data_IF_124225928693
#
_entry.id   IF_124225928693
#
_cell.length_a   1.000
_cell.length_b   1.000
_cell.length_c   1.000
_cell.angle_alpha   90.00
_cell.angle_beta   90.00
_cell.angle_gamma   90.00
#
_symmetry.space_group_name_H-M   'P 1'
#
loop_
_entity.id
_entity.type
_entity.pdbx_description
1 polymer ?
#
# COMPACT_ATOMS: atom_id res chain seq x y z
N UNK A 1 16.58 -62.02 -14.50
CA UNK A 1 17.67 -61.30 -13.52
C UNK A 1 16.69 -59.99 -13.84
N UNK A 2 15.68 -58.90 -13.01
CA UNK A 2 14.55 -58.41 -13.36
C UNK A 2 15.28 -56.98 -12.76
N UNK A 3 15.56 -55.80 -13.63
CA UNK A 3 16.26 -54.46 -12.65
C UNK A 3 14.87 -53.74 -12.36
N UNK A 4 14.90 -53.97 -11.20
CA UNK A 4 13.58 -52.89 -10.77
C UNK A 4 14.35 -51.60 -10.69
N UNK A 5 14.15 -50.26 -11.38
CA UNK A 5 14.48 -48.95 -11.41
C UNK A 5 13.68 -48.49 -10.42
N UNK A 6 14.17 -47.95 -9.00
CA UNK A 6 13.87 -47.43 -8.00
C UNK A 6 13.77 -45.60 -8.66
N UNK A 7 12.32 -45.07 -9.23
CA UNK A 7 12.57 -43.79 -9.66
C UNK A 7 12.44 -43.44 -8.01
N UNK A 8 13.62 -42.43 -7.64
CA UNK A 8 13.98 -41.90 -6.74
C UNK A 8 12.94 -40.51 -7.42
N UNK A 9 11.36 -40.56 -6.84
CA UNK A 9 11.25 -38.89 -6.54
C UNK A 9 11.48 -38.21 -5.80
N UNK A 10 12.15 -37.35 -6.69
CA UNK A 10 13.09 -36.41 -5.52
C UNK A 10 11.57 -35.62 -5.21
N UNK A 11 11.71 -35.28 -3.50
CA UNK A 11 10.74 -34.58 -3.28
C UNK A 11 11.68 -33.38 -3.09
N UNK A 12 11.33 -32.31 -3.91
CA UNK A 12 11.82 -30.93 -3.63
C UNK A 12 10.91 -30.70 -2.27
N UNK A 13 11.52 -30.34 -1.15
CA UNK A 13 10.89 -29.58 -0.32
C UNK A 13 9.96 -28.61 -0.29
N UNK A 14 8.81 -28.16 -0.18
CA UNK A 14 8.16 -26.86 -0.74
C UNK A 14 9.00 -25.42 -0.68
N UNK A 15 8.94 -24.64 -1.35
CA UNK A 15 9.97 -23.86 -1.13
C UNK A 15 9.61 -22.75 0.27
N UNK A 16 10.57 -22.11 0.62
CA UNK A 16 10.41 -21.94 1.77
C UNK A 16 9.46 -20.24 2.03
N UNK A 17 8.72 -20.02 2.99
CA UNK A 17 7.62 -18.86 2.62
C UNK A 17 8.70 -17.88 2.52
N UNK A 18 8.30 -16.36 1.87
CA UNK A 18 8.73 -15.16 1.79
C UNK A 18 7.87 -14.24 2.09
N UNK A 19 8.21 -13.81 3.58
CA UNK A 19 6.88 -12.90 4.20
C UNK A 19 7.65 -11.55 3.59
N UNK A 20 6.90 -10.73 3.02
CA UNK A 20 6.99 -9.23 2.53
C UNK A 20 6.33 -8.14 3.95
N UNK A 21 5.00 -8.60 3.53
CA UNK A 21 4.32 -7.52 4.71
C UNK A 21 3.31 -8.56 5.51
N UNK A 22 3.05 -7.57 6.39
CA UNK A 22 1.98 -7.91 7.85
C UNK A 22 0.97 -7.42 8.25
N UNK A 23 -0.34 -7.36 8.30
CA UNK A 23 -1.57 -6.97 8.78
C UNK A 23 -2.12 -7.82 9.64
N UNK A 24 -2.74 -6.97 10.84
CA UNK A 24 -3.59 -7.69 12.16
C UNK A 24 -5.11 -7.18 11.78
N UNK A 25 -6.04 -8.01 12.01
CA UNK A 25 -7.40 -8.13 11.76
C UNK A 25 -8.22 -8.64 12.65
N UNK A 26 -9.80 -8.56 12.56
CA UNK A 26 -10.51 -9.16 13.22
C UNK A 26 -11.44 -9.59 11.94
N UNK A 27 -11.54 -11.17 11.77
CA UNK A 27 -12.45 -11.69 11.12
C UNK A 27 -13.91 -13.02 12.01
N UNK A 28 -15.20 -13.41 11.67
CA UNK A 28 -15.82 -13.79 11.86
C UNK A 28 -15.59 -15.45 10.64
N UNK A 29 -15.28 -16.35 11.10
CA UNK A 29 -15.10 -17.82 10.60
C UNK A 29 -16.61 -18.71 11.61
N UNK A 30 -16.88 -19.45 11.19
CA UNK A 30 -17.31 -20.03 11.53
C UNK A 30 -17.43 -21.31 12.94
N UNK A 31 -16.19 -20.85 13.33
CA UNK A 31 -15.77 -21.16 14.79
C UNK A 31 -16.11 -19.93 15.76
N UNK A 32 -16.14 -18.31 15.42
CA UNK A 32 -15.99 -17.19 15.64
C UNK A 32 -15.54 -16.76 15.22
N UNK A 33 -15.99 -15.23 16.37
CA UNK A 33 -14.89 -13.84 15.86
C UNK A 33 -13.50 -14.61 16.66
N UNK A 34 -12.46 -13.71 15.90
CA UNK A 34 -11.37 -13.88 16.43
C UNK A 34 -10.28 -13.12 15.92
N UNK A 35 -8.88 -12.56 16.45
CA UNK A 35 -8.07 -11.76 15.82
C UNK A 35 -7.01 -12.77 14.94
N UNK A 36 -6.93 -11.99 13.91
CA UNK A 36 -6.08 -13.21 12.95
C UNK A 36 -4.81 -12.21 12.38
N UNK A 37 -3.54 -12.95 11.75
CA UNK A 37 -2.41 -12.28 11.24
C UNK A 37 -2.63 -12.79 9.59
N UNK A 38 -2.47 -11.80 9.06
CA UNK A 38 -2.61 -11.94 7.69
C UNK A 38 -1.17 -11.49 6.64
N UNK A 39 -0.53 -12.58 6.27
CA UNK A 39 1.02 -12.71 5.62
C UNK A 39 0.90 -12.39 4.78
N UNK A 40 1.67 -11.48 3.90
CA UNK A 40 1.69 -11.28 2.10
C UNK A 40 2.94 -12.52 2.06
N UNK A 41 2.48 -14.14 1.37
CA UNK A 41 3.94 -14.66 1.21
C UNK A 41 4.10 -14.28 -0.33
N UNK A 42 5.08 -13.68 -0.44
CA UNK A 42 5.33 -13.33 -1.87
C UNK A 42 5.66 -14.74 -2.33
N UNK A 43 6.44 -15.69 -1.64
CA UNK A 43 6.94 -16.84 -2.72
C UNK A 43 5.82 -17.67 -2.80
N UNK A 44 4.89 -18.53 -2.46
CA UNK A 44 3.87 -19.02 -2.76
C UNK A 44 2.73 -18.26 -3.39
N UNK A 45 2.70 -16.84 -3.47
CA UNK A 45 1.80 -15.51 -4.23
C UNK A 45 0.69 -15.72 -3.51
N UNK A 46 0.37 -16.26 -2.31
CA UNK A 46 -0.48 -16.24 -1.33
C UNK A 46 -0.60 -15.22 0.09
N UNK A 47 -2.05 -14.97 0.75
CA UNK A 47 -1.79 -14.47 1.66
C UNK A 47 -1.90 -15.57 2.75
N UNK A 48 -1.13 -15.89 3.83
CA UNK A 48 -1.29 -16.50 4.47
C UNK A 48 -1.83 -15.98 5.97
N UNK A 49 -3.01 -17.11 6.75
CA UNK A 49 -3.69 -16.43 7.70
C UNK A 49 -3.06 -16.84 8.73
N UNK A 50 -3.16 -17.21 9.75
CA UNK A 50 -2.57 -17.15 11.43
C UNK A 50 -3.58 -16.68 11.89
N UNK A 51 -3.92 -17.99 13.14
CA UNK A 51 -4.86 -17.35 14.00
C UNK A 51 -3.78 -16.77 15.81
N UNK A 52 -4.31 -16.00 16.55
CA UNK A 52 -3.76 -15.85 17.79
C UNK A 52 -2.56 -16.59 18.52
N UNK A 53 -3.16 -18.10 18.15
CA UNK A 53 -1.23 -18.73 18.83
C UNK A 53 -0.39 -18.88 17.69
N UNK A 54 -0.59 -18.61 16.56
CA UNK A 54 0.56 -18.37 15.15
C UNK A 54 -0.12 -19.61 14.33
N UNK A 55 -0.78 -20.37 14.58
CA UNK A 55 -1.37 -21.14 14.21
C UNK A 55 -1.90 -21.32 12.48
N UNK A 56 -1.50 -21.94 11.62
CA UNK A 56 -2.26 -21.44 10.06
C UNK A 56 -3.70 -21.97 10.14
N UNK A 57 -4.24 -20.83 10.03
CA UNK A 57 -6.16 -20.43 9.85
C UNK A 57 -6.96 -21.13 8.56
N UNK A 58 -7.90 -21.72 8.74
CA UNK A 58 -8.58 -21.90 7.72
C UNK A 58 -9.68 -21.02 6.95
N UNK A 59 -10.41 -21.23 5.91
CA UNK A 59 -11.57 -20.42 5.37
C UNK A 59 -11.36 -19.07 5.36
N UNK A 60 -10.20 -18.68 4.81
CA UNK A 60 -9.70 -17.39 4.11
C UNK A 60 -9.82 -17.76 2.78
N UNK A 61 -9.47 -16.88 1.66
CA UNK A 61 -9.42 -17.12 0.02
C UNK A 61 -8.55 -16.24 -0.39
N UNK A 62 -8.64 -15.05 0.01
CA UNK A 62 -7.84 -14.01 -0.89
C UNK A 62 -7.87 -14.40 -2.82
N UNK A 63 -8.77 -14.81 -3.15
CA UNK A 63 -8.60 -15.29 -4.66
C UNK A 63 -9.17 -14.09 -4.97
N UNK A 64 -8.14 -13.67 -6.23
CA UNK A 64 -8.68 -12.68 -7.43
C UNK A 64 -8.99 -13.41 -8.65
N UNK A 65 -10.39 -13.18 -9.34
CA UNK A 65 -11.42 -13.81 -10.37
C UNK A 65 -10.73 -13.41 -11.38
N UNK A 66 -9.47 -12.39 -11.38
CA UNK A 66 -9.18 -11.52 -12.86
C UNK A 66 -7.84 -11.13 -12.76
N UNK A 67 -6.45 -11.56 -12.33
CA UNK A 67 -5.56 -11.44 -12.57
C UNK A 67 -5.24 -10.81 -13.95
N UNK A 68 -4.28 -9.70 -14.01
CA UNK A 68 -3.76 -8.92 -15.25
C UNK A 68 -2.60 -9.75 -15.33
N UNK A 69 -2.20 -9.44 -16.80
CA UNK A 69 -1.15 -10.69 -17.72
C UNK A 69 -0.40 -10.34 -16.84
N UNK A 70 1.09 -10.97 -16.74
CA UNK A 70 2.01 -11.04 -15.90
C UNK A 70 3.39 -10.00 -16.33
N UNK A 71 3.91 -9.47 -16.50
CA UNK A 71 4.67 -8.29 -17.65
C UNK A 71 5.89 -9.60 -17.72
N UNK A 72 6.59 -8.67 -18.94
CA UNK A 72 7.89 -9.60 -20.04
C UNK A 72 8.93 -9.62 -18.52
N UNK A 73 9.58 -10.38 -17.94
CA UNK A 73 10.83 -10.65 -16.94
C UNK A 73 10.04 -11.36 -15.85
N UNK A 74 8.58 -11.54 -15.37
CA UNK A 74 8.30 -12.19 -14.42
C UNK A 74 7.86 -13.09 -14.53
N UNK A 75 7.89 -14.25 -13.52
CA UNK A 75 6.80 -15.66 -13.41
C UNK A 75 5.34 -15.61 -13.14
N UNK A 76 4.87 -14.48 -12.33
CA UNK A 76 4.15 -14.39 -11.58
C UNK A 76 3.40 -12.78 -10.81
N UNK A 77 2.19 -12.89 -10.55
CA UNK A 77 2.00 -11.64 -9.51
C UNK A 77 1.64 -12.28 -7.83
N UNK A 78 2.38 -11.81 -7.03
CA UNK A 78 2.32 -12.18 -5.38
C UNK A 78 2.17 -10.81 -4.63
N UNK A 79 1.26 -11.33 -3.49
CA UNK A 79 0.81 -10.30 -2.33
C UNK A 79 2.35 -9.62 -1.88
N UNK A 80 2.08 -8.12 -1.80
CA UNK A 80 3.20 -7.50 -1.44
C UNK A 80 3.52 -6.97 0.03
N UNK A 81 2.01 -6.56 0.20
CA UNK A 81 2.16 -6.20 1.35
C UNK A 81 0.54 -6.19 1.70
N UNK A 82 -0.21 -6.07 3.08
CA UNK A 82 -1.82 -6.13 3.30
C UNK A 82 -1.60 -4.91 3.98
N UNK A 83 -2.48 -4.34 4.32
CA UNK A 83 -3.28 -3.03 5.07
C UNK A 83 -4.34 -3.19 5.84
N UNK A 84 -4.90 -3.02 6.88
CA UNK A 84 -6.12 -3.28 7.44
C UNK A 84 -6.70 -1.76 7.67
N UNK A 85 -7.34 -1.24 7.02
CA UNK A 85 -8.40 0.03 7.54
C UNK A 85 -8.83 0.20 8.97
N UNK A 86 -9.07 -0.69 9.33
CA UNK A 86 -9.78 -1.00 10.59
C UNK A 86 -11.33 -0.62 10.37
N UNK A 87 -11.77 -1.01 9.45
CA UNK A 87 -13.35 -1.06 9.21
C UNK A 87 -13.69 -2.00 8.50
N UNK A 88 -13.06 -3.06 8.54
CA UNK A 88 -13.58 -4.94 7.66
C UNK A 88 -12.93 -4.63 6.57
N UNK A 89 -12.18 -3.96 6.10
CA UNK A 89 -11.38 -4.23 4.54
C UNK A 89 -9.89 -4.07 4.93
N UNK A 90 -9.45 -5.36 4.24
CA UNK A 90 -8.10 -5.56 3.61
C UNK A 90 -7.52 -4.77 1.97
N UNK A 91 -6.86 -4.31 1.95
CA UNK A 91 -5.67 -3.40 1.00
C UNK A 91 -4.84 -4.49 0.89
N UNK A 92 -4.56 -5.06 -0.42
CA UNK A 92 -3.59 -6.07 -0.74
C UNK A 92 -2.84 -5.52 -2.18
N UNK A 93 -1.50 -5.17 -1.96
CA UNK A 93 -0.86 -4.81 -2.88
C UNK A 93 -0.14 -5.87 -3.30
N UNK A 94 0.44 -6.28 -4.92
CA UNK A 94 0.55 -7.49 -5.55
C UNK A 94 1.79 -6.45 -6.59
N UNK A 95 2.88 -7.53 -6.03
CA UNK A 95 4.00 -6.93 -7.58
C UNK A 95 4.56 -8.19 -8.10
N UNK A 96 4.92 -8.17 -9.40
CA UNK A 96 5.66 -9.14 -10.27
C UNK A 96 6.76 -9.74 -9.50
N UNK A 97 6.87 -11.20 -9.42
CA UNK A 97 8.09 -12.16 -8.99
C UNK A 97 8.86 -11.89 -10.20
N UNK A 98 9.92 -11.76 -9.82
CA UNK A 98 11.18 -12.61 -10.22
C UNK A 98 11.04 -14.22 -10.68
N UNK A 99 12.37 -14.74 -10.84
CA UNK A 99 12.25 -15.84 -10.77
C UNK A 99 12.41 -16.88 -10.00
N UNK A 100 13.18 -16.24 -9.22
CA UNK A 100 13.53 -16.85 -7.93
C UNK A 100 12.06 -16.58 -6.83
N UNK A 101 10.90 -16.23 -7.05
CA UNK A 101 10.04 -15.78 -6.37
C UNK A 101 10.41 -15.33 -5.23
N UNK A 102 11.40 -14.56 -5.07
CA UNK A 102 12.17 -14.18 -3.81
C UNK A 102 11.96 -12.35 -3.94
N UNK A 103 12.01 -12.26 -4.84
CA UNK A 103 12.04 -10.73 -5.11
C UNK A 103 11.27 -9.88 -6.14
N UNK A 104 10.69 -8.56 -6.23
CA UNK A 104 9.73 -8.13 -7.35
C UNK A 104 10.81 -7.71 -8.31
N UNK A 105 9.64 -7.59 -9.56
CA UNK A 105 10.41 -7.13 -11.10
C UNK A 105 9.97 -5.45 -11.07
N UNK A 106 10.81 -4.64 -10.46
CA UNK A 106 10.48 -3.41 -10.89
C UNK A 106 10.24 -2.85 -12.40
N UNK A 107 9.40 -1.79 -11.99
CA UNK A 107 8.64 -0.88 -13.71
C UNK A 107 7.33 -0.64 -13.45
N UNK A 108 7.27 0.57 -14.36
CA UNK A 108 5.97 1.20 -14.48
C UNK A 108 5.06 0.21 -14.95
N UNK A 109 3.62 0.19 -14.41
CA UNK A 109 2.73 -0.56 -14.47
C UNK A 109 2.94 -2.06 -13.67
N UNK A 110 3.73 -1.86 -13.18
CA UNK A 110 4.74 -3.20 -12.16
C UNK A 110 3.28 -3.39 -10.67
N UNK A 111 2.29 -3.61 -10.67
CA UNK A 111 1.73 -3.68 -9.74
C UNK A 111 -0.07 -3.65 -9.42
N UNK A 112 -0.45 -3.89 -8.46
CA UNK A 112 -2.20 -3.74 -9.05
C UNK A 112 -2.18 -3.74 -7.22
N UNK A 113 -3.52 -3.32 -6.76
CA UNK A 113 -4.15 -3.83 -5.45
C UNK A 113 -5.66 -4.07 -5.77
N UNK A 114 -6.12 -5.02 -4.53
CA UNK A 114 -7.23 -5.40 -4.40
C UNK A 114 -7.85 -5.22 -2.89
N UNK A 115 -9.20 -4.85 -2.62
CA UNK A 115 -9.73 -5.11 -1.62
C UNK A 115 -10.30 -6.19 -1.24
N UNK A 116 -10.45 -6.73 -0.05
CA UNK A 116 -11.22 -7.99 0.32
C UNK A 116 -11.54 -7.24 2.00
N UNK A 117 -12.84 -8.29 2.25
CA UNK A 117 -13.18 -8.45 3.32
C UNK A 117 -11.71 -9.04 4.20
N UNK A 118 -12.13 -9.02 5.70
CA UNK A 118 -11.21 -9.48 6.32
C UNK A 118 -12.00 -11.44 6.23
N UNK A 119 -12.49 -11.69 6.18
CA UNK A 119 -12.38 -13.42 5.49
C UNK A 119 -11.49 -13.53 4.28
N UNK A 120 -11.08 -12.33 3.76
CA UNK A 120 -10.35 -12.85 2.37
C UNK A 120 -11.54 -12.56 1.31
N UNK A 121 -12.83 -12.07 1.36
CA UNK A 121 -13.68 -12.34 0.27
C UNK A 121 -13.25 -11.10 -0.74
N UNK A 122 -12.89 -11.56 -1.50
CA UNK A 122 -12.55 -10.16 -2.79
C UNK A 122 -13.93 -9.45 -3.27
N UNK A 123 -13.84 -8.42 -3.09
CA UNK A 123 -14.67 -7.17 -3.00
C UNK A 123 -14.26 -6.42 -4.17
N UNK A 124 -13.23 -5.71 -5.03
CA UNK A 124 -12.82 -5.67 -5.90
C UNK A 124 -11.44 -5.32 -6.41
N UNK A 125 -10.94 -4.93 -7.49
CA UNK A 125 -9.71 -4.00 -7.70
C UNK A 125 -9.90 -2.37 -7.90
N UNK A 126 -8.81 -1.91 -6.95
CA UNK A 126 -8.65 -0.73 -6.50
C UNK A 126 -7.62 0.41 -8.32
N UNK A 127 -6.85 -0.33 -8.32
CA UNK A 127 -5.73 -0.05 -9.24
C UNK A 127 -5.18 -1.35 -9.80
N UNK A 128 -4.91 -1.15 -11.34
CA UNK A 128 -3.96 -1.65 -11.90
C UNK A 128 -3.15 -1.20 -12.69
N UNK A 129 -1.65 -1.64 -12.72
CA UNK A 129 -0.75 -0.66 -13.81
C UNK A 129 -0.55 0.69 -13.94
N UNK A 130 -0.51 0.92 -14.88
CA UNK A 130 -0.38 2.62 -14.53
C UNK A 130 0.79 3.39 -13.75
N UNK A 131 0.64 4.08 -12.95
CA UNK A 131 1.68 4.55 -12.02
C UNK A 131 2.22 3.73 -10.95
N UNK A 132 1.70 2.55 -10.63
CA UNK A 132 2.19 1.70 -10.23
C UNK A 132 3.44 0.73 -10.52
N UNK A 133 4.35 0.64 -9.43
CA UNK A 133 5.41 0.06 -9.74
C UNK A 133 5.88 -0.55 -8.25
N UNK A 134 5.69 -2.02 -8.44
CA UNK A 134 6.00 -2.66 -6.95
C UNK A 134 5.35 -1.92 -5.51
N UNK A 135 4.17 -1.68 -5.63
CA UNK A 135 3.73 -1.11 -4.74
C UNK A 135 3.55 -1.67 -3.27
N UNK A 136 4.18 -1.40 -2.10
CA UNK A 136 4.18 -1.67 -1.29
C UNK A 136 3.74 -1.35 0.21
N UNK A 137 4.24 0.28 -0.02
CA UNK A 137 3.79 1.17 1.11
C UNK A 137 2.33 1.34 1.06
N UNK A 138 1.00 0.96 2.27
CA UNK A 138 -0.78 1.38 2.19
C UNK A 138 -0.71 1.46 3.23
N UNK A 139 -1.54 3.16 3.17
CA UNK A 139 -2.29 3.78 4.34
C UNK A 139 -3.71 4.40 3.88
N UNK A 140 -3.97 5.06 4.97
CA UNK A 140 -5.67 5.84 4.48
C UNK A 140 -4.85 7.31 5.00
N UNK A 141 -4.96 7.81 4.31
CA UNK A 141 -4.40 9.55 4.60
C UNK A 141 -5.24 10.06 5.98
N UNK A 142 -4.59 10.70 7.05
CA UNK A 142 -5.23 11.14 8.25
C UNK A 142 -6.34 12.15 7.79
N UNK A 143 -7.59 12.27 8.60
CA UNK A 143 -8.61 13.39 8.39
C UNK A 143 -7.63 15.19 7.82
N UNK A 144 -6.68 15.19 8.69
CA UNK A 144 -5.69 16.39 8.89
C UNK A 144 -5.11 16.56 7.58
N UNK A 145 -4.90 15.62 6.87
CA UNK A 145 -3.96 15.38 5.36
C UNK A 145 -4.01 16.44 4.53
N UNK A 146 -5.18 17.38 4.43
CA UNK A 146 -5.52 18.07 3.37
C UNK A 146 -5.97 17.67 2.37
N UNK A 147 -5.86 18.28 0.67
CA UNK A 147 -6.83 17.92 -0.11
C UNK A 147 -6.70 16.08 -0.05
N UNK A 148 -5.98 15.40 0.77
CA UNK A 148 -5.89 13.89 0.29
C UNK A 148 -6.28 13.09 1.67
N UNK A 149 -7.22 13.74 2.17
CA UNK A 149 -7.57 13.33 3.45
C UNK A 149 -8.57 12.33 3.23
N UNK A 150 -8.37 11.55 3.90
CA UNK A 150 -9.07 10.21 3.86
C UNK A 150 -8.96 9.15 2.47
N UNK A 151 -8.20 9.20 2.02
CA UNK A 151 -7.87 9.10 0.66
C UNK A 151 -6.70 7.80 0.76
N UNK A 152 -6.91 6.26 -0.41
CA UNK A 152 -5.57 5.46 -0.14
C UNK A 152 -4.18 6.21 -0.52
N UNK A 153 -3.34 6.20 0.03
CA UNK A 153 -2.15 6.29 -0.33
C UNK A 153 -1.39 4.96 -1.00
N UNK A 154 -0.67 5.30 -1.74
CA UNK A 154 -0.01 4.22 -2.37
C UNK A 154 1.74 4.44 -2.29
N UNK A 155 2.55 3.49 -1.84
CA UNK A 155 3.90 4.58 -1.83
C UNK A 155 4.49 3.04 -2.81
N UNK A 156 5.32 3.06 -4.01
CA UNK A 156 5.97 2.52 -4.80
C UNK A 156 7.50 2.08 -4.38
N UNK A 157 7.53 0.79 -4.00
CA UNK A 157 8.82 0.31 -3.50
C UNK A 157 9.95 0.86 -4.99
N UNK A 158 9.37 -0.05 -5.81
CA UNK A 158 10.10 0.41 -7.56
C UNK A 158 11.10 1.37 -8.21
N UNK A 159 10.02 2.62 -7.53
CA UNK A 159 10.40 4.20 -7.79
C UNK A 159 10.04 5.14 -6.79
N UNK A 160 9.94 4.54 -5.76
CA UNK A 160 9.96 5.45 -4.32
C UNK A 160 8.40 6.58 -4.71
N UNK A 161 7.75 6.61 -5.60
CA UNK A 161 6.91 7.58 -5.49
C UNK A 161 5.74 7.01 -4.64
N UNK A 162 4.69 8.14 -4.06
CA UNK A 162 3.64 8.25 -3.68
C UNK A 162 2.54 8.49 -4.12
N UNK A 163 1.55 7.74 -4.56
CA UNK A 163 0.39 8.08 -5.44
C UNK A 163 -0.82 7.76 -4.23
N UNK A 164 -2.05 8.27 -4.73
CA UNK A 164 -3.29 8.65 -4.26
C UNK A 164 -4.20 8.21 -5.00
N UNK A 165 -5.05 7.19 -4.10
CA UNK A 165 -6.20 6.84 -4.80
C UNK A 165 -7.54 7.15 -3.74
N UNK A 166 -8.58 7.74 -4.36
CA UNK A 166 -9.88 7.42 -3.70
C UNK A 166 -10.74 5.97 -3.43
N UNK A 167 -10.79 5.60 -2.28
CA UNK A 167 -10.70 4.30 -1.73
C UNK A 167 -12.36 3.81 -2.37
N UNK A 168 -13.07 4.89 -2.13
CA UNK A 168 -14.72 4.46 -2.29
C UNK A 168 -14.83 4.29 -4.05
N UNK A 169 -14.26 5.34 -4.90
CA UNK A 169 -14.39 5.89 -6.53
C UNK A 169 -13.46 5.00 -7.04
N UNK A 170 -12.54 4.60 -6.84
CA UNK A 170 -11.17 3.72 -7.29
C UNK A 170 -10.22 4.85 -8.04
N UNK A 171 -10.31 6.28 -8.20
CA UNK A 171 -10.11 6.53 -8.85
C UNK A 171 -8.79 7.23 -8.43
N UNK A 172 -7.87 7.37 -9.82
CA UNK A 172 -6.67 8.10 -8.98
C UNK A 172 -6.46 9.93 -9.07
N UNK A 173 -6.05 10.46 -8.28
CA UNK A 173 -6.14 11.36 -7.76
C UNK A 173 -4.94 12.49 -8.04
N UNK A 174 -3.43 11.44 -7.95
CA UNK A 174 -2.20 12.14 -8.02
C UNK A 174 -1.15 11.45 -7.73
N UNK A 175 0.00 12.21 -7.52
CA UNK A 175 0.51 11.78 -6.63
C UNK A 175 1.69 12.68 -5.72
N UNK A 176 1.99 12.59 -4.58
CA UNK A 176 2.27 13.38 -3.51
C UNK A 176 3.52 14.26 -4.34
N UNK A 177 3.26 15.59 -3.75
CA UNK A 177 4.61 16.91 -4.39
C UNK A 177 5.00 17.03 -2.90
N UNK A 178 5.95 18.09 -3.11
CA UNK A 178 6.54 18.58 -2.36
C UNK A 178 5.90 20.13 -2.31
N UNK A 179 6.39 21.71 -1.28
CA UNK A 179 5.77 22.55 -1.73
C UNK A 179 6.02 23.38 -3.04
N UNK A 180 7.05 22.39 -3.98
CA UNK A 180 7.18 23.54 -5.08
C UNK A 180 6.79 22.55 -6.22
N UNK A 181 5.81 21.37 -6.17
CA UNK A 181 5.15 20.83 -6.63
C UNK A 181 5.88 19.68 -7.53
N UNK A 182 7.11 19.73 -6.75
CA UNK A 182 7.43 18.20 -7.65
C UNK A 182 7.24 17.06 -6.49
N UNK A 183 7.64 15.76 -7.59
CA UNK A 183 6.90 14.41 -6.85
C UNK A 183 7.62 14.24 -6.14
N UNK A 184 7.25 13.76 -5.04
CA UNK A 184 8.29 13.16 -3.43
C UNK A 184 8.86 12.26 -4.03
N UNK A 185 9.89 11.74 -4.16
CA UNK A 185 10.57 10.44 -4.45
C UNK A 185 11.34 9.91 -3.02
N UNK A 186 11.30 8.56 -2.47
CA UNK A 186 11.65 8.08 -1.30
C UNK A 186 11.85 6.85 -2.12
N UNK A 187 13.92 6.68 -2.36
CA UNK A 187 14.17 5.25 -2.87
C UNK A 187 13.51 4.10 -2.05
N UNK A 188 13.78 2.88 -2.29
CA UNK A 188 13.43 1.50 -1.81
C UNK A 188 12.46 2.34 -0.36
N UNK A 189 11.19 2.76 -0.50
CA UNK A 189 10.39 3.20 0.12
C UNK A 189 9.30 2.16 0.53
N UNK A 190 9.33 1.44 2.07
CA UNK A 190 8.79 0.61 2.52
C UNK A 190 7.19 0.89 3.40
N UNK A 191 7.19 1.08 4.33
CA UNK A 191 6.06 1.24 5.38
C UNK A 191 5.55 2.46 4.79
N UNK A 192 4.15 2.84 4.82
CA UNK A 192 3.51 4.03 5.19
C UNK A 192 2.70 3.45 6.62
N UNK A 193 2.41 4.69 7.42
CA UNK A 193 1.75 4.41 8.39
C UNK A 193 1.22 6.18 8.85
N UNK A 194 0.30 6.16 9.08
CA UNK A 194 -0.62 7.21 10.12
C UNK A 194 0.27 7.69 11.67
N UNK A 195 0.34 8.75 11.97
CA UNK A 195 0.56 8.74 13.41
C UNK A 195 -0.43 8.30 14.49
N UNK A 196 -0.05 7.85 15.40
CA UNK A 196 -0.94 7.39 16.61
C UNK A 196 -1.58 8.44 17.58
N UNK A 197 -0.91 9.49 17.92
CA UNK A 197 -0.69 10.43 18.64
C UNK A 197 -0.34 10.29 20.24
N UNK A 198 0.28 9.23 19.47
CA UNK A 198 1.62 8.91 20.83
C UNK A 198 2.24 10.13 20.92
N UNK A 199 2.82 9.70 22.07
CA UNK A 199 4.40 10.60 22.48
C UNK A 199 5.09 11.10 21.53
N UNK A 200 5.75 12.35 20.50
CA UNK A 200 6.53 12.44 19.42
C UNK A 200 5.71 11.82 17.89
N UNK A 201 4.24 11.44 18.17
CA UNK A 201 3.69 11.38 16.47
C UNK A 201 2.47 11.81 15.91
N UNK A 202 2.66 12.44 15.52
CA UNK A 202 1.66 13.50 14.91
C UNK A 202 0.56 13.11 14.13
N UNK A 203 -0.88 12.67 14.86
CA UNK A 203 -1.78 12.29 14.30
C UNK A 203 -2.97 12.49 12.76
N UNK A 204 -1.77 13.57 12.18
CA UNK A 204 -2.40 14.00 10.90
C UNK A 204 -0.78 14.28 10.00
N UNK A 205 0.22 13.36 10.69
CA UNK A 205 1.13 13.58 9.54
C UNK A 205 1.00 11.72 9.08
N UNK A 206 2.08 11.32 8.00
CA UNK A 206 1.96 9.87 7.45
C UNK A 206 3.75 9.69 7.34
N UNK A 207 3.87 8.70 8.54
CA UNK A 207 5.39 8.49 8.55
C UNK A 207 5.65 6.87 7.61
N UNK A 208 7.02 7.28 7.45
CA UNK A 208 7.65 6.37 6.27
C UNK A 208 8.53 5.54 6.56
N UNK A 209 9.04 4.32 6.26
CA UNK A 209 10.39 4.17 6.53
C UNK A 209 10.81 3.84 4.93
N UNK A 210 11.84 3.73 4.90
CA UNK A 210 12.90 3.35 3.41
C UNK A 210 14.01 2.56 3.95
N UNK A 211 14.50 1.71 2.74
CA UNK A 211 16.06 1.22 2.87
C UNK A 211 17.27 1.82 2.35
N UNK A 212 17.55 2.95 1.86
CA UNK A 212 18.55 3.56 1.31
C UNK A 212 18.96 2.83 0.28
N UNK A 213 19.99 2.66 -1.09
CA UNK A 213 21.20 2.14 -1.38
C UNK A 213 20.90 0.75 -0.93
N UNK A 214 19.91 -0.06 -1.80
CA UNK A 214 19.68 -1.76 -1.84
C UNK A 214 19.51 -2.09 -0.27
N UNK A 215 18.38 -1.32 0.77
CA UNK A 215 18.34 -1.31 1.79
C UNK A 215 19.41 -1.58 2.81
N UNK A 216 21.06 -0.81 2.73
CA UNK A 216 21.92 -0.92 3.46
C UNK A 216 21.99 0.22 4.39
N UNK A 217 21.08 1.11 4.10
CA UNK A 217 20.49 2.26 4.99
C UNK A 217 19.63 2.53 5.20
N UNK A 218 18.94 2.31 6.41
CA UNK A 218 17.93 2.90 7.00
C UNK A 218 17.35 4.63 7.02
N UNK A 219 16.30 5.02 6.18
CA UNK A 219 15.53 6.54 6.64
C UNK A 219 14.11 6.28 6.79
N UNK A 220 14.30 6.86 8.07
CA UNK A 220 12.28 7.41 9.00
C UNK A 220 12.45 8.61 8.57
N UNK A 221 10.98 9.19 8.42
CA UNK A 221 10.71 10.39 8.27
C UNK A 221 9.08 10.64 8.12
N UNK A 222 8.53 12.03 8.14
CA UNK A 222 7.40 11.69 8.14
C UNK A 222 6.89 12.68 6.76
N UNK A 223 5.29 12.63 6.53
CA UNK A 223 4.75 13.40 5.28
C UNK A 223 3.67 14.50 6.08
N UNK A 224 3.85 15.59 5.94
CA UNK A 224 2.65 16.26 6.58
C UNK A 224 2.23 17.56 5.53
N UNK A 225 1.52 17.70 5.93
CA UNK A 225 0.52 19.45 5.11
C UNK A 225 1.49 20.40 5.38
N UNK A 226 2.00 21.27 4.61
CA UNK A 226 2.72 22.64 4.86
C UNK A 226 1.29 23.29 4.66
N UNK A 227 1.17 24.17 5.75
CA UNK A 227 0.36 25.04 5.55
C UNK A 227 0.74 26.25 4.56
N UNK A 228 -0.59 26.48 3.35
CA UNK A 228 -0.36 27.78 2.36
C UNK A 228 0.25 28.67 3.31
N UNK A 229 0.96 29.53 2.38
CA UNK A 229 1.72 30.71 3.17
C UNK A 229 0.44 31.65 2.99
N UNK A 230 0.19 31.99 4.37
CA UNK A 230 -1.28 33.30 4.63
C UNK A 230 -1.17 34.74 3.44
N UNK A 231 -0.33 34.64 2.96
CA UNK A 231 -0.44 35.48 1.43
C UNK A 231 -1.74 35.10 0.60
N UNK A 232 -2.35 33.95 0.71
CA UNK A 232 -3.54 33.69 -0.53
C UNK A 232 -4.50 34.83 0.53
N UNK A 233 -4.57 34.33 1.87
CA UNK A 233 -5.87 35.22 2.74
C UNK A 233 -5.36 36.57 2.79
N UNK A 234 -4.35 37.18 2.72
CA UNK A 234 -3.74 38.60 2.68
C UNK A 234 -4.51 39.73 1.19
N UNK A 235 -4.15 38.21 -0.23
CA UNK A 235 -4.86 38.51 -1.10
C UNK A 235 -5.97 38.59 -1.20
N UNK A 236 -6.80 37.56 -0.85
CA UNK A 236 -8.12 37.72 -0.78
C UNK A 236 -8.76 39.10 -0.25
N UNK A 237 -8.32 39.30 1.10
CA UNK A 237 -8.48 40.66 1.80
C UNK A 237 -8.12 41.68 1.41
N UNK A 238 -6.94 42.03 0.98
CA UNK A 238 -6.56 42.72 -0.26
C UNK A 238 -7.68 43.16 -1.18
N UNK A 239 -7.64 42.02 -1.82
CA UNK A 239 -9.14 42.42 -3.10
C UNK A 239 -9.98 43.09 -2.31
N UNK A 240 -11.00 41.90 -1.38
CA UNK A 240 -11.92 42.80 -0.81
C UNK A 240 -11.83 44.13 -0.51
N UNK A 241 -10.80 44.76 0.32
CA UNK A 241 -10.70 46.10 0.61
C UNK A 241 -10.88 46.72 -0.59
N UNK A 242 -9.98 46.39 -1.50
CA UNK A 242 -9.98 47.40 -2.85
C UNK A 242 -11.19 47.38 -3.25
N UNK A 243 -11.86 46.55 -3.43
CA UNK A 243 -13.41 46.79 -4.04
C UNK A 243 -14.44 47.55 -3.12
N UNK A 244 -14.11 47.46 -1.60
CA UNK A 244 -15.18 47.95 -0.87
C UNK A 244 -14.34 50.11 -1.12
N UNK A 245 -13.07 50.48 -1.18
CA UNK A 245 -12.86 51.59 -0.78
C UNK A 245 -13.34 52.22 -3.02
N UNK A 246 -13.23 51.07 -3.95
CA UNK A 246 -13.53 51.17 -5.14
C UNK A 246 -15.38 52.02 -5.40
N UNK A 247 -16.45 51.23 -3.93
CA UNK A 247 -17.54 51.74 -3.62
C UNK A 247 -17.74 52.66 -3.30
N UNK A 248 -17.12 53.36 -2.96
CA UNK A 248 -17.11 54.82 -1.52
C UNK A 248 -16.68 55.63 -2.30
N UNK A 249 -16.40 55.27 -3.54
CA UNK A 249 -15.62 56.83 -4.30
C UNK A 249 -16.63 56.64 -5.40
N UNK A 250 -17.51 55.73 -5.76
CA UNK A 250 -18.44 56.46 -6.45
C UNK A 250 -19.71 56.41 -6.10
N UNK A 251 -20.26 56.75 -4.90
CA UNK A 251 -20.66 57.69 -4.16
C UNK A 251 -21.20 59.05 -3.81
#
# INVERSE_FOLDING_TARGET
MRLRSRLSQSIIPPAAPVYKGLAIGTATTPSGTGTFLYAANFNSGKVDVFDSNFKPASGFSFTDPSLPPVPPGAVGWAPFNVYNDGNGHLFVSYAAQNAAKHDDVAGLGNGFIDEFDTNGNFIKRVATGGVLNSPWGLDIAPAGFGAFANDLLVGNFGNGGINVFDPNTDLFLGTLTDSNGNPIVIGDLWALVTGNNGTGSNPNAVYFTAGLMDEMHGLFGDLAVVPEPGSLALLATGLTGLMWFRRRRSA
#
